data_IF_860897998716
#
_entry.id   IF_860897998716
#
_cell.length_a   1.000
_cell.length_b   1.000
_cell.length_c   1.000
_cell.angle_alpha   90.00
_cell.angle_beta   90.00
_cell.angle_gamma   90.00
#
_symmetry.space_group_name_H-M   'P 1'
#
loop_
_entity.id
_entity.type
_entity.pdbx_description
1 polymer ?
#
# COMPACT_ATOMS: atom_id res chain seq x y z
N UNK A 1 17.35 -20.74 -5.57
CA UNK A 1 17.71 -19.90 -6.92
C UNK A 1 17.11 -18.66 -6.57
N UNK A 2 15.17 -18.57 -6.73
CA UNK A 2 14.41 -17.64 -6.33
C UNK A 2 15.40 -16.79 -4.63
N UNK A 3 15.77 -17.28 -3.38
CA UNK A 3 15.95 -16.77 -2.23
C UNK A 3 17.46 -15.90 -2.73
N UNK A 4 18.20 -16.70 -3.75
CA UNK A 4 19.38 -15.89 -3.92
C UNK A 4 19.06 -14.08 -4.75
N UNK A 5 18.19 -15.19 -5.84
CA UNK A 5 18.03 -13.53 -6.45
C UNK A 5 17.35 -12.40 -5.56
N UNK A 6 16.28 -12.95 -4.43
CA UNK A 6 15.80 -11.98 -3.99
C UNK A 6 16.53 -11.66 -3.32
N UNK A 7 17.29 -11.99 -2.42
CA UNK A 7 18.59 -11.15 -1.82
C UNK A 7 19.71 -10.28 -2.24
N UNK A 8 20.18 -11.20 -3.45
CA UNK A 8 20.83 -10.02 -4.28
C UNK A 8 20.66 -8.85 -4.95
N UNK A 9 18.78 -8.83 -4.93
CA UNK A 9 18.33 -7.52 -5.40
C UNK A 9 18.59 -6.54 -4.40
N UNK A 10 18.65 -6.84 -2.82
CA UNK A 10 18.55 -5.23 -1.82
C UNK A 10 19.40 -4.81 -1.71
N UNK A 11 18.96 -3.62 -1.89
CA UNK A 11 19.93 -2.63 -1.33
C UNK A 11 20.30 -2.24 0.05
N UNK A 12 21.54 -1.76 0.20
CA UNK A 12 21.47 -1.57 2.03
C UNK A 12 20.61 -0.73 2.64
N UNK A 13 19.80 0.68 1.57
CA UNK A 13 18.53 1.03 2.25
C UNK A 13 17.56 0.32 2.28
N UNK A 14 16.92 -0.60 1.18
CA UNK A 14 15.89 -1.45 1.38
C UNK A 14 16.12 -2.29 2.13
N UNK A 15 17.13 -3.10 3.22
CA UNK A 15 18.01 -3.76 3.65
C UNK A 15 17.15 -3.54 4.84
N UNK A 16 18.23 -1.96 5.38
CA UNK A 16 17.39 -1.36 6.20
C UNK A 16 16.03 -1.21 6.73
N UNK A 17 15.38 -0.63 5.61
CA UNK A 17 13.88 -0.70 5.84
C UNK A 17 13.27 -1.99 5.95
N UNK A 18 13.43 -2.91 5.49
CA UNK A 18 12.74 -4.32 6.28
C UNK A 18 13.36 -5.00 6.79
N UNK A 19 14.73 -4.71 8.04
CA UNK A 19 15.39 -5.50 9.14
C UNK A 19 14.74 -3.93 10.19
N UNK A 20 14.09 -2.98 9.81
CA UNK A 20 13.49 -1.86 10.74
C UNK A 20 11.79 -2.78 10.57
N UNK A 21 11.26 -2.78 9.99
CA UNK A 21 9.99 -3.70 9.66
C UNK A 21 9.66 -4.98 10.16
N UNK A 22 10.86 -5.80 10.11
CA UNK A 22 10.50 -6.72 11.26
C UNK A 22 11.08 -7.01 12.30
N UNK A 23 11.69 -5.73 13.42
CA UNK A 23 11.91 -5.24 14.38
C UNK A 23 10.66 -4.58 14.88
N UNK A 24 9.90 -3.82 14.21
CA UNK A 24 8.81 -3.16 14.63
C UNK A 24 7.68 -4.36 14.71
N UNK A 25 7.64 -5.63 13.75
CA UNK A 25 6.63 -6.89 13.87
C UNK A 25 7.08 -7.22 15.29
N UNK A 26 7.85 -7.35 15.86
CA UNK A 26 8.50 -8.18 16.97
C UNK A 26 8.33 -7.46 17.95
N UNK A 27 9.02 -6.06 18.04
CA UNK A 27 8.85 -4.94 19.52
C UNK A 27 7.88 -4.65 19.93
N UNK A 28 7.07 -4.24 18.82
CA UNK A 28 5.55 -3.62 18.97
C UNK A 28 4.66 -4.41 19.64
N UNK A 29 4.57 -5.91 19.06
CA UNK A 29 3.52 -6.63 20.43
C UNK A 29 4.64 -7.24 21.12
N UNK A 30 5.54 -7.51 21.50
CA UNK A 30 5.66 -7.66 23.23
C UNK A 30 6.48 -6.18 23.52
N UNK A 31 6.03 -5.36 23.25
CA UNK A 31 5.93 -4.13 24.18
C UNK A 31 4.35 -4.10 24.80
N UNK A 32 3.39 -4.19 23.98
CA UNK A 32 2.28 -4.80 24.26
C UNK A 32 1.65 -5.61 25.33
N UNK A 33 2.06 -6.80 24.88
CA UNK A 33 2.14 -8.01 25.94
C UNK A 33 2.96 -8.63 26.88
N UNK A 34 4.15 -7.88 27.10
CA UNK A 34 5.26 -7.97 28.32
C UNK A 34 4.75 -7.27 29.04
N UNK A 35 4.62 -6.56 29.02
CA UNK A 35 4.79 -4.73 29.70
C UNK A 35 3.29 -4.84 30.33
N UNK A 36 3.19 -4.21 31.29
CA UNK A 36 1.51 -3.81 32.47
C UNK A 36 1.35 -2.69 31.99
N UNK A 37 0.02 -1.88 32.25
CA UNK A 37 -0.08 -0.75 31.63
C UNK A 37 0.31 0.57 32.18
N UNK A 38 1.32 0.31 33.82
CA UNK A 38 1.70 1.36 34.57
C UNK A 38 3.45 1.42 33.94
N UNK A 39 3.80 0.69 33.01
CA UNK A 39 5.07 1.01 32.37
C UNK A 39 4.96 2.15 31.29
N UNK A 40 5.96 2.95 31.21
CA UNK A 40 5.99 3.64 30.46
C UNK A 40 6.51 3.21 28.66
N UNK A 41 6.90 1.77 28.80
CA UNK A 41 6.99 1.25 27.70
C UNK A 41 5.95 0.38 26.65
N UNK A 42 4.72 0.69 27.89
CA UNK A 42 3.66 -0.14 27.33
C UNK A 42 3.15 0.48 26.24
N UNK A 43 2.79 -0.13 25.06
CA UNK A 43 1.85 0.52 23.87
C UNK A 43 0.45 -0.52 23.81
N UNK A 44 -0.75 0.86 24.23
CA UNK A 44 -1.91 -0.04 24.18
C UNK A 44 -2.38 -0.50 23.01
N UNK A 45 -3.49 -1.79 23.13
CA UNK A 45 -3.81 -2.04 22.07
C UNK A 45 -4.55 -1.39 21.26
N UNK A 46 -5.02 0.03 21.93
CA UNK A 46 -5.71 0.54 20.05
C UNK A 46 -4.70 1.31 19.15
N UNK A 47 -3.68 1.40 20.50
CA UNK A 47 -2.47 2.58 19.93
C UNK A 47 -2.02 1.32 18.41
N UNK A 48 -1.74 0.29 18.87
CA UNK A 48 -1.13 -0.93 18.14
C UNK A 48 -2.00 -1.14 16.78
N UNK A 49 -3.91 -1.16 17.11
CA UNK A 49 -4.30 -1.39 16.14
C UNK A 49 -4.52 -0.35 15.12
N UNK A 50 -4.23 0.81 15.21
CA UNK A 50 -4.22 2.13 14.83
C UNK A 50 -3.09 2.12 13.79
N UNK A 51 -2.25 1.66 14.56
CA UNK A 51 -0.48 1.83 13.29
C UNK A 51 -0.36 0.33 12.94
N UNK A 52 -1.33 -0.82 12.92
CA UNK A 52 -1.51 -2.00 12.00
C UNK A 52 -2.16 -1.49 11.12
N UNK A 53 -3.35 -0.38 11.20
CA UNK A 53 -4.25 0.19 10.12
C UNK A 53 -3.24 1.17 9.15
N UNK A 54 -2.30 1.71 9.43
CA UNK A 54 -1.39 2.82 8.92
C UNK A 54 -0.28 2.01 7.50
N UNK A 55 -0.16 0.34 8.25
CA UNK A 55 0.71 -0.34 7.73
C UNK A 55 0.07 -0.85 6.56
N UNK A 56 -1.26 -1.30 6.91
CA UNK A 56 -2.31 -1.76 5.65
C UNK A 56 -2.34 -0.37 4.52
N UNK A 57 -2.25 0.77 5.10
CA UNK A 57 -2.03 1.62 4.04
C UNK A 57 -0.69 1.69 3.46
N UNK A 58 -0.10 1.53 3.74
CA UNK A 58 1.40 1.76 3.23
C UNK A 58 2.04 0.75 2.71
N UNK A 59 0.96 -0.43 3.16
CA UNK A 59 1.28 -1.59 1.82
C UNK A 59 0.53 -1.09 0.21
N UNK A 60 -0.66 -0.45 0.80
CA UNK A 60 -1.50 -0.17 -0.60
C UNK A 60 -0.85 0.94 -1.22
N UNK A 61 -0.01 1.93 -0.53
CA UNK A 61 0.82 3.03 -1.25
C UNK A 61 1.95 2.41 -2.01
N UNK A 62 2.72 1.68 -1.12
CA UNK A 62 3.74 0.70 -1.86
C UNK A 62 3.27 -0.32 -3.38
N UNK A 63 1.84 -0.64 -3.12
CA UNK A 63 1.25 -1.60 -4.86
C UNK A 63 1.07 -0.45 -5.64
N UNK A 64 0.96 1.11 -5.85
CA UNK A 64 0.27 2.14 -6.51
C UNK A 64 1.66 2.64 -6.78
N UNK A 65 2.62 2.74 -5.56
CA UNK A 65 3.80 2.98 -6.49
C UNK A 65 4.61 2.40 -7.63
N UNK A 66 4.73 0.94 -7.72
CA UNK A 66 5.29 0.04 -8.24
C UNK A 66 4.80 0.04 -9.60
N UNK A 67 3.19 0.67 -9.92
CA UNK A 67 2.83 0.91 -11.34
C UNK A 67 3.05 2.14 -11.48
N UNK A 68 2.59 3.38 -10.60
CA UNK A 68 2.82 4.68 -10.82
C UNK A 68 4.18 5.48 -10.84
N UNK A 69 4.67 4.92 -9.90
CA UNK A 69 6.54 5.52 -9.84
C UNK A 69 7.28 4.28 -10.58
N UNK A 70 7.29 3.39 -11.63
CA UNK A 70 8.26 2.55 -12.02
C UNK A 70 7.62 2.58 -13.47
N UNK A 71 6.40 2.16 -13.74
CA UNK A 71 5.61 2.08 -14.72
C UNK A 71 5.13 3.22 -15.89
N UNK A 72 5.09 4.35 -14.69
CA UNK A 72 4.21 5.52 -15.08
C UNK A 72 2.61 5.55 -15.13
N UNK A 73 2.43 4.75 -14.80
CA UNK A 73 0.97 4.40 -14.67
C UNK A 73 0.05 5.03 -13.77
N UNK A 74 -0.84 5.88 -13.68
CA UNK A 74 -1.80 6.99 -12.59
C UNK A 74 -2.99 5.86 -12.64
N UNK A 75 -3.41 5.38 -12.11
CA UNK A 75 -4.30 4.13 -11.98
C UNK A 75 -5.34 5.34 -10.28
N UNK A 76 -6.22 5.21 -10.43
CA UNK A 76 -7.16 6.03 -9.51
C UNK A 76 -8.26 5.02 -9.39
N UNK A 77 -7.95 3.35 -9.79
CA UNK A 77 -8.62 2.40 -9.13
C UNK A 77 -7.84 1.62 -7.86
N UNK A 78 -7.15 1.47 -7.42
CA UNK A 78 -6.25 0.77 -5.99
C UNK A 78 -7.11 0.47 -5.12
N UNK A 79 -8.33 1.89 -4.93
CA UNK A 79 -9.38 1.58 -4.06
C UNK A 79 -10.17 0.28 -3.92
N UNK A 80 -10.23 -0.13 -5.19
CA UNK A 80 -11.11 -0.86 -5.70
C UNK A 80 -10.40 -2.30 -5.72
N UNK A 81 -9.25 -2.81 -5.57
CA UNK A 81 -8.61 -3.60 -5.29
C UNK A 81 -8.63 -3.94 -3.63
N UNK A 82 -8.22 -3.23 -3.26
CA UNK A 82 -8.06 -2.96 -2.01
C UNK A 82 -9.14 -3.26 -1.35
N UNK A 83 -10.84 -3.15 -1.72
CA UNK A 83 -11.90 -3.35 -1.24
C UNK A 83 -12.41 -4.47 -1.58
N UNK A 84 -12.05 -4.91 -2.24
CA UNK A 84 -12.45 -6.31 -3.28
C UNK A 84 -11.57 -7.21 -2.53
N UNK A 85 -9.97 -7.27 -1.94
CA UNK A 85 -9.23 -8.31 -1.02
C UNK A 85 -10.33 -7.61 0.11
N UNK A 86 -10.27 -6.46 0.69
CA UNK A 86 -11.07 -6.96 2.08
C UNK A 86 -12.58 -7.41 2.23
N UNK A 87 -13.32 -7.53 1.52
CA UNK A 87 -14.75 -7.93 1.27
C UNK A 87 -14.41 -9.27 1.11
N UNK A 88 -13.46 -9.76 0.40
CA UNK A 88 -13.24 -11.42 0.55
C UNK A 88 -12.75 -12.21 1.93
N UNK A 89 -11.87 -11.13 2.84
CA UNK A 89 -11.45 -11.39 3.89
C UNK A 89 -12.68 -11.25 5.07
N UNK A 90 -13.57 -10.37 4.43
CA UNK A 90 -14.90 -10.08 5.27
C UNK A 90 -15.78 -10.68 5.69
N UNK A 91 -15.95 -11.44 4.16
CA UNK A 91 -16.94 -12.83 3.99
C UNK A 91 -15.89 -14.05 5.10
N UNK A 92 -15.08 -14.29 4.88
CA UNK A 92 -14.54 -15.35 5.52
C UNK A 92 -14.96 -14.66 7.38
N UNK A 93 -14.74 -13.63 7.40
CA UNK A 93 -15.14 -13.51 9.24
C UNK A 93 -16.49 -13.34 9.43
N UNK A 94 -17.44 -12.91 8.56
CA UNK A 94 -18.35 -13.53 8.73
C UNK A 94 -19.24 -14.84 8.99
N UNK A 95 -18.52 -15.44 8.07
CA UNK A 95 -18.67 -17.27 7.43
C UNK A 95 -17.92 -17.68 9.16
N UNK A 96 -17.50 -17.12 9.98
CA UNK A 96 -16.76 -17.79 11.11
C UNK A 96 -17.63 -16.92 12.30
N UNK A 97 -18.39 -16.08 12.27
CA UNK A 97 -19.62 -15.87 13.61
C UNK A 97 -20.31 -17.35 13.78
N UNK A 98 -21.32 -17.95 12.14
CA UNK A 98 -22.06 -18.66 12.71
C UNK A 98 -23.08 -18.38 13.24
N UNK A 99 -23.50 -19.90 14.01
CA UNK A 99 -24.78 -19.37 15.34
C UNK A 99 -24.92 -18.42 16.20
N UNK A 100 -23.08 -17.70 16.69
CA UNK A 100 -22.96 -16.98 17.58
C UNK A 100 -23.42 -15.15 16.83
N UNK A 101 -24.29 -15.05 15.69
CA UNK A 101 -24.88 -13.91 15.25
C UNK A 101 -25.95 -13.75 15.71
N UNK A 102 -26.28 -12.27 15.62
CA UNK A 102 -27.43 -12.07 15.99
C UNK A 102 -28.99 -12.88 15.64
N UNK A 103 -28.82 -12.88 14.77
CA UNK A 103 -29.93 -13.83 13.99
C UNK A 103 -30.10 -15.68 14.38
N UNK A 104 -28.73 -16.20 14.75
CA UNK A 104 -28.28 -17.17 14.96
C UNK A 104 -28.32 -18.31 14.14
N UNK A 105 -28.03 -17.84 12.88
CA UNK A 105 -27.72 -18.38 11.48
C UNK A 105 -26.87 -19.14 11.19
N UNK A 106 -26.58 -20.60 10.88
CA UNK A 106 -25.26 -21.36 10.96
C UNK A 106 -24.33 -20.87 9.69
N UNK A 107 -25.52 -20.46 8.59
CA UNK A 107 -25.01 -20.11 7.31
C UNK A 107 -25.08 -19.31 6.87
N UNK A 108 -26.31 -17.97 6.80
CA UNK A 108 -26.31 -17.07 6.42
C UNK A 108 -25.78 -16.06 7.57
N UNK A 109 -24.95 -14.66 7.16
CA UNK A 109 -24.37 -13.98 7.92
C UNK A 109 -25.33 -12.99 8.18
N UNK A 110 -25.45 -12.56 9.59
CA UNK A 110 -26.24 -11.55 9.99
C UNK A 110 -27.15 -10.32 9.01
N UNK A 111 -25.94 -10.16 8.42
CA UNK A 111 -26.57 -8.42 7.12
C UNK A 111 -27.30 -9.68 6.07
N UNK A 112 -27.36 -10.74 5.86
CA UNK A 112 -27.98 -11.15 4.78
C UNK A 112 -29.30 -11.88 5.02
N UNK A 113 -29.11 -12.36 6.61
CA UNK A 113 -30.70 -12.52 7.31
C UNK A 113 -31.58 -11.32 7.35
N UNK A 114 -30.54 -10.31 8.06
CA UNK A 114 -31.54 -8.84 7.92
C UNK A 114 -32.14 -8.42 6.37
N UNK A 115 -31.31 -8.54 5.64
CA UNK A 115 -32.07 -8.34 4.34
C UNK A 115 -32.78 -9.49 3.75
N UNK A 116 -33.27 -10.34 4.20
CA UNK A 116 -34.42 -11.33 3.87
C UNK A 116 -33.85 -12.91 3.07
N UNK A 117 -32.43 -12.59 2.65
CA UNK A 117 -31.72 -13.35 1.74
C UNK A 117 -32.57 -14.94 2.65
N UNK A 118 -32.54 -16.15 1.52
CA UNK A 118 -32.82 -17.37 2.48
C UNK A 118 -32.16 -18.54 2.25
N UNK A 119 -30.89 -17.56 0.70
CA UNK A 119 -29.55 -19.10 0.63
C UNK A 119 -28.63 -17.81 0.53
N UNK A 120 -26.91 -18.48 0.45
CA UNK A 120 -25.73 -18.43 0.55
C UNK A 120 -25.78 -18.02 -1.06
N UNK A 121 -25.84 -16.79 -1.75
CA UNK A 121 -25.13 -16.80 -2.93
C UNK A 121 -23.85 -17.91 -3.69
N UNK A 122 -24.22 -18.15 -4.47
CA UNK A 122 -23.01 -19.15 -5.03
C UNK A 122 -21.49 -18.47 -5.05
N UNK A 123 -21.86 -17.62 -5.24
CA UNK A 123 -20.50 -16.60 -5.11
C UNK A 123 -19.94 -16.03 -4.29
N UNK A 124 -20.39 -17.12 -2.84
CA UNK A 124 -19.97 -17.00 -1.61
C UNK A 124 -19.79 -18.37 -0.97
N UNK A 125 -19.67 -19.51 -2.00
CA UNK A 125 -19.34 -20.77 -1.88
C UNK A 125 -18.02 -20.87 -0.73
N UNK A 126 -17.38 -21.24 -0.74
CA UNK A 126 -16.19 -22.03 0.09
C UNK A 126 -15.38 -20.91 0.81
N UNK A 127 -16.00 -19.63 1.29
CA UNK A 127 -15.54 -18.51 2.14
C UNK A 127 -15.48 -19.12 3.51
N UNK A 128 -15.92 -20.06 3.97
CA UNK A 128 -16.25 -20.65 5.31
C UNK A 128 -14.54 -21.44 5.51
N UNK A 129 -13.45 -21.39 4.25
CA UNK A 129 -12.42 -21.78 4.69
C UNK A 129 -11.22 -20.83 4.25
N UNK A 130 -10.29 -20.51 5.41
CA UNK A 130 -9.60 -19.60 4.78
C UNK A 130 -8.42 -19.42 3.95
N UNK A 131 -8.14 -21.02 3.64
CA UNK A 131 -7.10 -20.94 2.01
C UNK A 131 -8.07 -20.69 0.95
N UNK A 132 -9.38 -21.07 0.98
CA UNK A 132 -9.84 -20.55 0.14
C UNK A 132 -10.48 -19.22 -0.30
N UNK A 133 -10.63 -18.32 0.59
CA UNK A 133 -10.67 -16.76 0.84
C UNK A 133 -8.85 -15.69 0.94
N UNK A 134 -8.18 -16.68 1.39
CA UNK A 134 -6.94 -15.86 1.14
C UNK A 134 -6.52 -16.28 -0.37
N UNK A 135 -7.07 -17.50 -1.25
CA UNK A 135 -7.26 -17.56 -2.85
C UNK A 135 -7.70 -16.56 -3.26
N UNK A 136 -9.09 -15.96 -2.83
CA UNK A 136 -9.81 -15.43 -3.10
C UNK A 136 -9.16 -13.66 -3.23
N UNK A 137 -8.49 -13.06 -2.31
CA UNK A 137 -8.04 -12.33 -1.53
C UNK A 137 -6.95 -11.73 -3.09
N UNK A 138 -6.54 -12.41 -3.55
CA UNK A 138 -5.49 -12.37 -4.87
C UNK A 138 -6.10 -12.84 -5.79
N UNK A 139 -6.90 -13.59 -6.52
CA UNK A 139 -7.30 -13.98 -7.36
C UNK A 139 -8.82 -13.20 -7.76
N UNK A 140 -9.53 -12.37 -6.69
CA UNK A 140 -10.49 -11.44 -6.97
C UNK A 140 -10.02 -10.40 -7.80
N UNK A 141 -9.39 -9.27 -7.20
CA UNK A 141 -8.65 -7.93 -7.22
C UNK A 141 -7.23 -8.26 -8.58
N UNK A 142 -6.83 -9.24 -8.38
CA UNK A 142 -5.44 -9.63 -9.56
C UNK A 142 -7.07 -9.88 -11.15
N UNK A 143 -7.78 -10.65 -11.23
CA UNK A 143 -8.65 -11.07 -12.33
C UNK A 143 -9.38 -10.35 -12.96
N UNK A 144 -9.89 -9.08 -11.66
CA UNK A 144 -10.30 -7.66 -12.32
C UNK A 144 -8.58 -6.83 -13.07
N UNK A 145 -8.19 -6.55 -12.00
CA UNK A 145 -6.70 -5.96 -12.60
C UNK A 145 -6.41 -6.25 -14.77
N UNK A 146 -6.30 -8.21 -14.43
CA UNK A 146 -6.14 -8.40 -15.55
C UNK A 146 -6.93 -8.38 -17.02
N UNK A 147 -8.35 -8.75 -16.20
CA UNK A 147 -9.48 -8.50 -17.71
C UNK A 147 -9.34 -6.93 -17.80
N UNK A 148 -9.78 -6.03 -17.36
CA UNK A 148 -9.41 -4.40 -17.12
C UNK A 148 -8.12 -3.94 -17.89
N UNK A 149 -7.05 -4.21 -17.39
CA UNK A 149 -6.16 -4.03 -18.22
C UNK A 149 -5.73 -4.39 -19.46
N UNK A 150 -5.88 -5.82 -19.44
CA UNK A 150 -5.85 -6.61 -20.69
C UNK A 150 -6.46 -5.47 -22.10
N UNK A 151 -7.57 -4.96 -22.01
CA UNK A 151 -8.64 -4.56 -22.68
C UNK A 151 -7.62 -3.10 -22.84
N UNK A 152 -7.66 -2.22 -21.62
CA UNK A 152 -6.55 -0.48 -21.41
C UNK A 152 -5.74 -0.66 -22.42
N UNK A 153 -4.88 -1.49 -21.95
CA UNK A 153 -3.60 -1.36 -22.64
C UNK A 153 -3.46 -1.96 -23.55
N UNK A 154 -4.05 -2.53 -24.09
CA UNK A 154 -4.42 -3.21 -26.02
C UNK A 154 -4.82 -2.41 -26.81
N UNK A 155 -6.26 -1.39 -26.12
CA UNK A 155 -6.58 -0.17 -26.51
C UNK A 155 -5.94 1.04 -26.78
N UNK A 156 -4.63 1.08 -26.19
CA UNK A 156 -3.42 1.65 -26.41
C UNK A 156 -3.67 3.34 -25.16
N UNK A 157 -4.73 2.62 -24.13
CA UNK A 157 -5.40 4.01 -23.45
C UNK A 157 -4.14 4.07 -22.38
N UNK A 158 -3.80 5.55 -22.53
CA UNK A 158 -2.56 6.09 -21.78
C UNK A 158 -3.09 7.48 -20.80
N UNK A 159 -1.98 7.74 -20.28
CA UNK A 159 -1.82 9.21 -19.11
C UNK A 159 -3.15 9.11 -18.45
N UNK A 160 -3.72 10.29 -18.90
CA UNK A 160 -5.17 11.27 -18.03
C UNK A 160 -6.51 10.05 -18.47
N UNK A 161 -6.60 9.54 -19.27
CA UNK A 161 -7.48 8.61 -19.83
C UNK A 161 -7.93 7.19 -19.33
N UNK A 162 -6.64 7.01 -18.65
CA UNK A 162 -6.55 5.58 -17.96
C UNK A 162 -6.19 6.11 -16.17
N UNK A 163 -6.28 6.94 -16.08
CA UNK A 163 -6.59 7.66 -14.53
C UNK A 163 -8.25 7.56 -14.54
N UNK A 164 -8.95 7.99 -15.76
CA UNK A 164 -10.16 8.51 -15.48
C UNK A 164 -11.15 7.12 -15.49
N UNK A 165 -10.44 6.23 -16.27
CA UNK A 165 -11.50 5.19 -16.61
C UNK A 165 -11.13 4.33 -15.19
N UNK A 166 -10.18 4.22 -14.10
CA UNK A 166 -9.48 3.30 -13.27
C UNK A 166 -10.97 3.66 -12.44
N UNK A 167 -10.78 5.03 -12.22
CA UNK A 167 -11.88 6.17 -11.46
C UNK A 167 -13.37 5.68 -11.61
N UNK A 168 -13.88 5.86 -12.72
CA UNK A 168 -14.76 5.21 -13.20
C UNK A 168 -15.61 3.82 -12.96
N UNK A 169 -14.34 2.69 -13.06
CA UNK A 169 -14.19 1.47 -12.58
C UNK A 169 -14.64 1.03 -10.92
N UNK A 170 -14.10 2.17 -10.24
CA UNK A 170 -14.29 2.35 -8.79
C UNK A 170 -15.30 2.96 -8.45
N UNK A 171 -15.87 3.73 -9.18
CA UNK A 171 -17.01 4.49 -8.84
C UNK A 171 -18.27 3.59 -8.97
N UNK A 172 -18.21 2.99 -10.37
CA UNK A 172 -18.91 1.49 -10.50
C UNK A 172 -19.66 0.18 -9.67
N UNK A 173 -18.05 -0.09 -9.09
CA UNK A 173 -18.53 -0.98 -7.85
C UNK A 173 -18.60 -0.67 -6.48
N UNK A 174 -18.36 1.05 -6.47
CA UNK A 174 -18.81 1.35 -4.91
C UNK A 174 -20.36 1.24 -5.13
N UNK A 175 -21.15 1.56 -6.25
CA UNK A 175 -22.72 1.83 -6.57
C UNK A 175 -22.76 0.50 -6.48
N UNK A 176 -22.61 -0.85 -7.32
CA UNK A 176 -22.58 -2.08 -6.91
C UNK A 176 -22.84 -2.86 -5.85
N UNK A 177 -21.79 -2.45 -4.75
CA UNK A 177 -21.54 -3.04 -3.43
C UNK A 177 -22.99 -1.94 -2.82
N UNK A 178 -22.79 -1.04 -2.68
CA UNK A 178 -23.90 -0.09 -1.86
C UNK A 178 -25.79 -1.10 -2.27
N UNK A 179 -25.61 -1.72 -2.84
CA UNK A 179 -27.16 -2.20 -3.69
C UNK A 179 -27.30 -3.81 -2.53
N UNK A 180 -28.39 -3.63 -2.01
CA UNK A 180 -28.51 -4.59 -1.09
C UNK A 180 -28.96 -5.81 -1.77
N UNK A 181 -29.22 -5.92 -2.96
CA UNK A 181 -29.88 -7.16 -3.52
C UNK A 181 -28.76 -7.57 -4.20
N UNK A 182 -27.51 -7.45 -4.27
CA UNK A 182 -26.20 -7.86 -4.66
C UNK A 182 -25.47 -8.76 -3.72
N UNK A 183 -25.65 -9.27 -2.58
CA UNK A 183 -25.11 -10.05 -1.34
C UNK A 183 -24.19 -9.10 -0.59
N UNK A 184 -23.71 -7.99 -0.94
CA UNK A 184 -22.47 -7.22 -0.52
C UNK A 184 -22.88 -6.85 0.91
N UNK A 185 -23.93 -6.93 1.53
CA UNK A 185 -24.07 -5.95 2.88
C UNK A 185 -24.18 -4.49 2.63
N UNK A 186 -24.31 -4.27 1.23
CA UNK A 186 -25.32 -3.32 1.21
C UNK A 186 -24.43 -1.57 1.74
N UNK A 187 -25.59 -0.69 2.35
CA UNK A 187 -24.90 0.32 2.84
C UNK A 187 -23.89 -0.07 4.11
N UNK A 188 -24.47 -0.87 4.73
CA UNK A 188 -23.45 -0.97 6.43
C UNK A 188 -22.10 -2.20 6.41
N UNK A 189 -21.91 -2.67 4.53
CA UNK A 189 -20.94 -3.67 4.76
C UNK A 189 -20.98 -4.75 5.44
N UNK A 190 -20.13 -5.10 5.90
CA UNK A 190 -19.72 -6.07 6.87
C UNK A 190 -19.22 -5.96 8.21
N UNK A 191 -19.78 -6.45 9.63
CA UNK A 191 -19.23 -6.22 10.41
C UNK A 191 -19.38 -7.47 11.71
N UNK A 192 -18.83 -6.75 13.20
CA UNK A 192 -18.93 -7.52 14.03
C UNK A 192 -18.02 -9.02 13.80
N UNK A 193 -17.10 -9.04 13.19
CA UNK A 193 -15.90 -10.29 12.94
C UNK A 193 -15.88 -10.95 14.83
N UNK A 194 -15.95 -11.87 14.45
CA UNK A 194 -15.41 -12.64 15.84
C UNK A 194 -14.09 -12.84 16.22
N UNK A 195 -14.29 -14.21 14.75
CA UNK A 195 -12.90 -14.83 14.86
C UNK A 195 -12.42 -15.20 13.70
N UNK A 196 -10.60 -15.22 14.17
CA UNK A 196 -9.97 -15.37 12.97
C UNK A 196 -9.29 -16.76 13.18
N UNK A 197 -9.39 -17.69 12.26
CA UNK A 197 -8.79 -19.22 12.36
C UNK A 197 -9.01 -19.80 14.10
N UNK A 198 -10.15 -19.67 14.35
CA UNK A 198 -10.69 -20.14 15.82
C UNK A 198 -10.19 -19.13 16.53
N UNK A 199 -9.34 -17.93 16.81
CA UNK A 199 -8.96 -17.01 17.81
C UNK A 199 -9.82 -16.07 17.51
N UNK A 200 -10.07 -15.16 19.16
CA UNK A 200 -11.10 -14.01 19.39
C UNK A 200 -10.11 -13.33 18.98
N UNK A 201 -10.81 -11.74 17.47
CA UNK A 201 -10.45 -10.93 17.07
C UNK A 201 -10.01 -9.76 17.78
N UNK A 202 -10.57 -10.10 19.03
CA UNK A 202 -10.76 -8.59 20.13
C UNK A 202 -9.48 -8.84 21.03
N UNK A 203 -9.03 -10.34 21.42
CA UNK A 203 -7.65 -10.33 22.10
C UNK A 203 -7.17 -10.02 21.33
N UNK A 204 -5.73 -9.63 22.79
CA UNK A 204 -4.85 -8.97 22.73
C UNK A 204 -3.88 -9.65 21.50
N UNK A 205 -3.33 -10.76 22.35
CA UNK A 205 -2.63 -11.73 21.57
C UNK A 205 -2.74 -11.83 19.83
N UNK A 206 -4.11 -11.82 19.51
CA UNK A 206 -4.21 -12.00 18.48
C UNK A 206 -4.66 -10.42 17.77
N UNK A 207 -4.57 -9.68 17.96
CA UNK A 207 -4.42 -8.00 17.47
C UNK A 207 -2.90 -7.87 17.65
N UNK A 208 -2.10 -8.14 18.12
CA UNK A 208 -0.71 -8.58 18.01
C UNK A 208 -0.17 -9.24 17.32
N UNK A 209 -0.60 -10.29 16.94
CA UNK A 209 -0.45 -11.27 15.31
C UNK A 209 -0.96 -10.47 14.30
N UNK A 210 -2.05 -9.97 14.65
CA UNK A 210 -2.61 -9.44 13.01
C UNK A 210 -1.43 -8.25 12.55
N UNK A 211 -1.21 -7.44 13.87
CA UNK A 211 -0.25 -5.85 13.39
C UNK A 211 1.25 -6.82 12.79
N UNK A 212 1.94 -7.64 13.40
CA UNK A 212 3.42 -8.74 13.20
C UNK A 212 2.89 -9.15 11.66
N UNK A 213 1.29 -9.82 11.49
CA UNK A 213 1.45 -10.32 10.13
C UNK A 213 1.27 -9.10 8.90
N UNK A 214 0.56 -8.36 9.38
CA UNK A 214 0.83 -7.00 8.38
C UNK A 214 2.20 -6.18 8.14
N UNK A 215 2.84 -5.79 9.28
CA UNK A 215 4.40 -5.51 8.80
C UNK A 215 4.76 -6.73 8.30
N UNK A 216 4.90 -8.15 8.46
CA UNK A 216 5.83 -8.77 7.31
C UNK A 216 4.96 -9.17 6.11
N UNK A 217 3.90 -8.80 5.75
CA UNK A 217 3.38 -8.85 4.56
C UNK A 217 4.12 -7.68 3.74
N UNK A 218 4.29 -6.09 4.78
CA UNK A 218 4.58 -5.07 3.93
C UNK A 218 6.32 -5.57 4.04
N UNK A 219 6.72 -6.01 4.68
CA UNK A 219 8.48 -6.11 4.08
C UNK A 219 8.38 -7.24 2.99
N UNK A 220 7.80 -8.23 3.07
CA UNK A 220 7.90 -8.95 1.77
C UNK A 220 7.36 -8.28 0.84
N UNK A 221 6.16 -7.82 0.70
CA UNK A 221 5.84 -6.86 -0.74
C UNK A 221 6.76 -5.97 -1.02
N UNK A 222 7.55 -5.42 -0.09
CA UNK A 222 8.72 -4.59 -0.69
C UNK A 222 9.99 -5.20 -1.05
N UNK A 223 10.05 -5.89 -0.66
CA UNK A 223 11.01 -7.42 -0.58
C UNK A 223 10.76 -7.70 -2.29
N UNK A 224 9.60 -7.98 -2.52
CA UNK A 224 9.10 -8.49 -3.95
C UNK A 224 9.25 -7.19 -4.92
N UNK A 225 8.79 -6.06 -4.79
CA UNK A 225 8.85 -4.89 -5.61
C UNK A 225 9.79 -4.58 -5.63
N UNK A 226 10.85 -4.78 -5.02
CA UNK A 226 12.56 -4.17 -5.29
C UNK A 226 13.00 -5.41 -6.07
N UNK A 227 12.82 -6.28 -5.92
CA UNK A 227 13.36 -7.63 -7.02
C UNK A 227 12.77 -7.53 -8.30
N UNK A 228 11.49 -6.91 -8.38
CA UNK A 228 10.87 -6.51 -9.94
C UNK A 228 11.71 -5.38 -10.36
N UNK A 229 11.84 -4.13 -9.62
CA UNK A 229 12.39 -2.85 -10.16
C UNK A 229 13.96 -3.41 -10.43
N UNK A 230 14.67 -4.02 -9.60
CA UNK A 230 15.82 -3.95 -9.77
C UNK A 230 16.25 -5.45 -10.90
N UNK A 231 15.14 -5.88 -11.26
CA UNK A 231 15.70 -7.12 -12.36
C UNK A 231 16.24 -5.93 -13.82
N UNK A 232 16.04 -6.92 -14.74
CA UNK A 232 15.92 -6.26 -16.37
C UNK A 232 14.58 -6.23 -16.21
N UNK A 233 13.61 -7.14 -16.11
CA UNK A 233 11.92 -6.14 -16.13
C UNK A 233 11.74 -5.00 -15.75
N UNK A 234 12.36 -4.78 -14.65
CA UNK A 234 12.30 -3.34 -14.01
C UNK A 234 12.93 -1.84 -14.72
N UNK A 235 14.05 -2.38 -15.22
CA UNK A 235 15.02 -1.40 -16.56
C UNK A 235 14.23 -0.91 -17.86
N UNK A 236 13.00 -2.15 -18.27
CA UNK A 236 12.23 -2.07 -19.17
C UNK A 236 10.97 -1.22 -18.91
N UNK A 237 10.95 -1.29 -17.27
CA UNK A 237 9.32 -0.34 -16.95
C UNK A 237 10.05 0.97 -16.79
N UNK A 238 10.77 1.39 -16.56
CA UNK A 238 11.56 2.83 -16.53
C UNK A 238 11.51 3.18 -17.78
N UNK A 239 11.83 2.51 -18.62
CA UNK A 239 11.90 3.16 -20.01
C UNK A 239 10.33 2.96 -20.37
N UNK A 240 9.64 2.46 -20.36
CA UNK A 240 8.38 2.52 -20.34
C UNK A 240 7.75 3.83 -19.98
N UNK A 241 7.72 4.11 -18.72
CA UNK A 241 7.46 5.13 -18.04
C UNK A 241 8.10 6.77 -18.57
N UNK A 242 9.28 6.31 -18.87
CA UNK A 242 10.48 7.39 -19.78
C UNK A 242 10.68 7.87 -20.97
N UNK A 243 10.14 7.07 -21.64
CA UNK A 243 10.06 6.31 -22.99
C UNK A 243 9.02 5.71 -23.89
N UNK A 244 7.97 5.31 -23.57
CA UNK A 244 6.93 4.49 -24.02
C UNK A 244 6.95 3.86 -25.46
N UNK A 245 7.22 4.84 -26.40
CA UNK A 245 7.26 4.96 -27.93
C UNK A 245 8.63 4.55 -28.62
N UNK A 246 9.98 4.79 -27.69
CA UNK A 246 11.27 4.27 -28.18
C UNK A 246 11.36 2.95 -27.11
N UNK A 247 10.99 2.39 -26.51
CA UNK A 247 10.75 1.18 -25.55
C UNK A 247 10.28 0.41 -26.55
N UNK A 248 9.21 0.64 -27.17
CA UNK A 248 8.02 -0.19 -28.34
C UNK A 248 9.00 -0.16 -29.73
N UNK A 249 9.62 1.18 -30.18
CA UNK A 249 10.54 0.56 -31.55
C UNK A 249 11.58 -0.17 -31.02
N UNK A 250 12.18 -0.50 -30.22
CA UNK A 250 12.92 -1.41 -29.65
C UNK A 250 12.95 -2.92 -28.87
N UNK A 251 11.61 -2.89 -30.12
CA UNK A 251 10.56 -4.37 -30.32
C UNK A 251 10.29 -4.54 -29.05
N UNK A 252 10.09 -4.62 -27.57
CA UNK A 252 9.61 -4.43 -26.28
C UNK A 252 7.95 -4.89 -26.48
N UNK A 253 6.75 -5.72 -25.99
CA UNK A 253 5.71 -5.34 -26.26
C UNK A 253 4.93 -4.96 -24.73
N UNK A 254 5.00 -3.74 -24.77
CA UNK A 254 4.86 -2.83 -23.60
C UNK A 254 3.64 -3.20 -22.96
N UNK A 255 2.60 -3.69 -23.68
CA UNK A 255 1.32 -3.85 -22.81
C UNK A 255 1.48 -4.74 -22.28
N UNK A 256 2.61 -5.80 -22.07
CA UNK A 256 2.64 -6.88 -21.43
C UNK A 256 3.59 -6.39 -19.89
N UNK A 257 4.05 -5.76 -20.09
CA UNK A 257 5.05 -5.00 -18.50
C UNK A 257 4.27 -4.56 -18.16
N UNK A 258 3.33 -3.31 -18.63
CA UNK A 258 2.15 -2.64 -18.04
C UNK A 258 1.16 -3.25 -17.55
N UNK A 259 0.54 -5.24 -18.21
CA UNK A 259 -0.15 -5.74 -17.39
C UNK A 259 0.46 -6.65 -16.43
N UNK A 260 1.20 -6.82 -16.46
CA UNK A 260 2.24 -7.90 -15.05
C UNK A 260 2.31 -6.59 -13.85
N UNK A 261 2.66 -5.41 -14.00
CA UNK A 261 2.85 -4.70 -13.27
C UNK A 261 1.67 -4.46 -12.38
N UNK A 262 0.43 -3.95 -13.27
CA UNK A 262 -0.88 -3.69 -13.18
C UNK A 262 -1.51 -4.78 -11.97
N UNK A 263 -1.54 -5.93 -12.52
CA UNK A 263 -1.91 -7.39 -11.99
C UNK A 263 -1.58 -7.67 -10.40
N UNK A 264 -0.04 -7.65 -10.41
CA UNK A 264 1.13 -7.66 -8.93
C UNK A 264 0.37 -6.82 -8.14
N UNK A 265 0.19 -5.25 -8.89
CA UNK A 265 -0.07 -4.36 -7.71
C UNK A 265 -1.63 -4.48 -7.37
N UNK A 266 -2.36 -4.70 -8.44
CA UNK A 266 -3.62 -5.16 -7.95
C UNK A 266 -3.83 -6.37 -6.94
N UNK A 267 -3.13 -7.20 -6.80
CA UNK A 267 -2.62 -8.50 -5.66
C UNK A 267 -2.49 -7.69 -4.29
N UNK A 268 -1.25 -6.59 -4.79
CA UNK A 268 -1.11 -6.24 -3.49
C UNK A 268 -1.80 -5.74 -2.82
N UNK A 269 -2.31 -4.57 -3.37
CA UNK A 269 -3.61 -3.87 -2.88
C UNK A 269 -4.54 -4.90 -2.20
N UNK A 270 -5.10 -6.10 -2.86
CA UNK A 270 -6.08 -6.94 -2.37
C UNK A 270 -5.06 -7.59 -0.85
N UNK A 271 -3.96 -7.83 -0.53
CA UNK A 271 -3.60 -8.49 0.63
C UNK A 271 -3.40 -7.30 1.59
N UNK A 272 -3.02 -5.76 1.10
CA UNK A 272 -3.43 -4.89 2.15
C UNK A 272 -5.08 -4.79 2.62
N UNK A 273 -6.27 -4.73 1.49
CA UNK A 273 -7.46 -4.90 2.30
C UNK A 273 -7.83 -5.90 3.01
N UNK A 274 -7.20 -7.09 2.68
CA UNK A 274 -7.41 -8.30 3.45
C UNK A 274 -7.22 -8.41 4.87
N UNK A 275 -5.55 -7.60 4.96
CA UNK A 275 -5.47 -7.08 6.59
C UNK A 275 -5.51 -6.31 7.07
N UNK A 276 -6.20 -5.34 6.25
CA UNK A 276 -7.16 -4.23 7.21
C UNK A 276 -8.79 -4.52 7.73
N UNK A 277 -9.46 -5.23 7.43
CA UNK A 277 -10.51 -5.66 7.67
C UNK A 277 -10.41 -6.10 9.38
N UNK A 278 -9.87 -7.47 9.70
CA UNK A 278 -9.83 -7.74 10.81
C UNK A 278 -9.14 -6.91 11.90
N UNK A 279 -8.38 -5.98 11.65
CA UNK A 279 -7.66 -4.92 12.52
C UNK A 279 -8.87 -3.86 12.82
N UNK A 280 -9.38 -3.15 11.59
CA UNK A 280 -10.76 -1.99 11.99
C UNK A 280 -12.02 -2.78 12.06
N UNK A 281 -12.34 -3.90 12.10
CA UNK A 281 -13.61 -4.23 12.35
C UNK A 281 -14.68 -3.94 11.54
N UNK A 282 -14.33 -3.50 10.16
CA UNK A 282 -14.97 -3.51 9.48
C UNK A 282 -15.04 -3.51 7.60
N UNK A 283 -15.69 -3.83 6.90
CA UNK A 283 -15.17 -3.27 5.20
C UNK A 283 -16.63 -2.87 4.97
N UNK A 284 -16.91 -2.31 4.08
CA UNK A 284 -18.32 -1.22 3.68
C UNK A 284 -17.73 -0.66 2.12
N UNK A 285 -19.07 -0.48 1.37
CA UNK A 285 -18.38 -0.32 0.36
C UNK A 285 -17.87 1.40 0.14
N UNK A 286 -18.11 2.11 1.00
CA UNK A 286 -17.06 3.48 1.24
C UNK A 286 -15.42 3.50 0.58
N UNK A 287 -14.85 2.13 0.87
CA UNK A 287 -13.46 1.87 0.57
C UNK A 287 -13.41 1.41 -0.99
N UNK A 288 -14.43 1.98 -1.79
CA UNK A 288 -14.75 1.77 -3.36
C UNK A 288 -14.33 3.70 -3.37
N UNK A 289 -14.88 4.22 -2.43
CA UNK A 289 -14.61 5.79 -3.33
C UNK A 289 -13.78 5.86 -3.73
N UNK A 290 -14.37 7.20 -4.65
CA UNK A 290 -13.39 7.63 -5.41
C UNK A 290 -11.98 8.41 -5.12
N UNK A 291 -12.99 9.25 -3.54
CA UNK A 291 -11.97 9.78 -2.67
C UNK A 291 -10.74 9.18 -1.73
N UNK A 292 -11.05 7.50 -1.50
CA UNK A 292 -10.02 6.88 -0.99
C UNK A 292 -8.71 6.25 -1.60
N UNK A 293 -9.03 6.29 -3.53
CA UNK A 293 -8.36 6.28 -4.58
C UNK A 293 -7.12 7.36 -4.79
N UNK A 294 -7.85 8.75 -4.40
CA UNK A 294 -6.76 10.12 -4.40
C UNK A 294 -6.17 10.15 -3.69
N UNK A 295 -6.47 9.74 -2.06
CA UNK A 295 -5.61 9.70 -0.77
C UNK A 295 -4.53 8.88 -0.71
N UNK A 296 -4.43 7.57 -1.32
CA UNK A 296 -3.29 6.89 -1.54
C UNK A 296 -2.22 7.22 -2.84
N UNK A 297 -2.82 8.30 -3.87
CA UNK A 297 -2.03 8.88 -4.58
C UNK A 297 -1.15 10.05 -3.82
N UNK A 298 -2.22 10.58 -2.80
CA UNK A 298 -1.51 11.63 -2.23
C UNK A 298 -0.07 11.36 -0.87
N UNK A 299 -0.54 10.35 -0.52
CA UNK A 299 0.16 9.26 0.18
C UNK A 299 1.93 8.63 -0.39
N UNK A 300 1.54 8.52 -1.82
CA UNK A 300 2.64 8.15 -2.38
C UNK A 300 3.39 9.24 -3.09
N UNK A 301 2.54 10.27 -3.71
CA UNK A 301 3.41 11.25 -3.92
C UNK A 301 4.41 12.45 -2.37
N UNK A 302 3.47 12.73 -1.59
CA UNK A 302 4.46 13.26 0.15
C UNK A 302 5.68 12.30 0.12
N UNK A 303 5.13 10.89 0.16
CA UNK A 303 5.99 10.51 0.79
C UNK A 303 7.64 9.99 -0.57
N UNK A 304 7.65 10.28 -1.66
CA UNK A 304 7.75 10.18 -2.73
C UNK A 304 7.88 9.17 -3.84
N UNK A 305 7.23 9.42 -4.96
CA UNK A 305 7.14 8.61 -5.73
C UNK A 305 8.33 7.67 -6.41
N UNK A 306 8.33 6.42 -6.92
CA UNK A 306 9.70 5.90 -7.45
C UNK A 306 11.04 5.62 -6.75
N UNK A 307 10.45 5.44 -5.12
CA UNK A 307 11.48 5.14 -3.99
C UNK A 307 11.26 3.98 -3.38
N UNK A 308 10.11 3.15 -3.91
CA UNK A 308 9.16 1.83 -2.97
C UNK A 308 9.58 2.90 -1.17
N UNK A 309 10.23 3.14 -1.00
CA UNK A 309 10.15 3.39 0.97
C UNK A 309 9.48 4.58 1.09
N UNK A 310 9.18 5.67 -0.05
CA UNK A 310 8.28 7.20 0.45
C UNK A 310 7.17 6.70 0.18
N UNK A 311 6.44 5.62 -0.58
CA UNK A 311 5.02 5.69 0.22
C UNK A 311 4.82 5.08 0.94
N UNK A 312 5.82 4.24 1.73
CA UNK A 312 5.37 3.62 3.05
C UNK A 312 5.77 4.78 4.30
N UNK A 313 6.48 5.64 3.98
CA UNK A 313 6.26 6.92 4.91
C UNK A 313 5.68 8.03 4.85
N UNK A 314 5.47 7.99 3.27
CA UNK A 314 4.16 8.41 3.37
C UNK A 314 2.56 8.77 3.52
N UNK A 315 2.54 7.44 3.63
CA UNK A 315 1.37 6.63 4.07
C UNK A 315 0.87 6.87 5.51
N UNK A 316 2.41 6.38 6.32
CA UNK A 316 2.47 6.54 7.93
C UNK A 316 2.05 8.07 8.14
N UNK A 317 2.55 9.31 7.59
CA UNK A 317 2.75 10.57 7.86
C UNK A 317 1.49 11.18 7.81
N UNK A 318 0.78 11.01 6.95
CA UNK A 318 -0.18 11.38 5.83
C UNK A 318 -1.49 10.61 7.28
N UNK A 319 -1.89 9.46 7.39
CA UNK A 319 -2.84 9.03 8.15
C UNK A 319 -2.21 9.37 9.48
N UNK A 320 -0.86 9.45 10.13
CA UNK A 320 -0.33 10.02 11.62
C UNK A 320 -1.13 11.13 11.58
N UNK A 321 -0.81 12.42 10.33
CA UNK A 321 -1.17 13.28 10.88
C UNK A 321 -3.01 13.65 10.51
N UNK A 322 -3.57 12.54 10.01
CA UNK A 322 -5.07 13.04 10.11
C UNK A 322 -5.13 12.29 10.93
N UNK A 323 -5.18 11.11 11.90
CA UNK A 323 -5.84 11.44 12.75
C UNK A 323 -5.08 12.33 13.68
N UNK A 324 -4.30 13.27 14.07
CA UNK A 324 -3.92 14.20 15.07
C UNK A 324 -5.05 15.63 14.01
N UNK A 325 -4.91 15.53 13.40
CA UNK A 325 -6.17 16.52 12.65
C UNK A 325 -7.38 16.59 13.02
N UNK A 326 -8.35 15.52 12.32
CA UNK A 326 -9.28 14.91 13.07
C UNK A 326 -9.63 15.21 13.94
N UNK A 327 -8.92 14.81 14.96
CA UNK A 327 -9.07 14.80 16.81
C UNK A 327 -9.15 16.23 16.69
N UNK A 328 -8.67 17.64 16.41
CA UNK A 328 -8.37 18.55 16.77
C UNK A 328 -9.57 19.54 16.23
N UNK A 329 -9.34 19.34 14.47
CA UNK A 329 -10.35 20.34 13.66
C UNK A 329 -11.41 18.87 12.41
N UNK A 330 -11.79 18.20 12.93
CA UNK A 330 -12.78 17.00 11.98
C UNK A 330 -13.64 17.98 10.60
N UNK A 331 -14.00 19.16 10.69
CA UNK A 331 -14.45 19.75 9.75
C UNK A 331 -13.45 19.98 8.52
N UNK A 332 -12.35 20.57 9.07
CA UNK A 332 -11.51 21.34 7.91
C UNK A 332 -10.49 20.37 7.48
N UNK A 333 -9.76 19.41 7.93
CA UNK A 333 -9.21 17.88 7.34
C UNK A 333 -9.14 18.24 5.83
N UNK A 334 -10.57 17.89 5.23
CA UNK A 334 -10.49 18.01 3.52
C UNK A 334 -9.85 19.08 2.86
N UNK A 335 -10.10 20.07 3.60
CA UNK A 335 -9.28 21.50 2.77
C UNK A 335 -7.74 21.40 3.39
N UNK A 336 -7.00 20.61 4.62
CA UNK A 336 -5.97 20.80 4.61
C UNK A 336 -5.19 19.44 4.04
N UNK A 337 -5.69 18.40 3.45
CA UNK A 337 -5.55 17.69 2.91
C UNK A 337 -4.97 17.67 1.47
N UNK A 338 -6.33 18.90 1.06
CA UNK A 338 -6.38 19.26 -0.42
C UNK A 338 -5.19 20.14 -0.18
N UNK A 339 -4.78 21.42 0.67
CA UNK A 339 -3.48 22.18 1.21
C UNK A 339 -2.41 21.31 1.09
N UNK A 340 -1.95 19.92 1.88
CA UNK A 340 -0.79 19.51 1.94
C UNK A 340 -0.62 18.70 0.57
N UNK A 341 -1.38 18.42 -0.54
CA UNK A 341 -1.18 18.29 -1.64
C UNK A 341 -0.85 19.12 -2.56
N UNK A 342 -1.21 20.21 -2.43
CA UNK A 342 -0.76 21.68 -3.46
C UNK A 342 0.45 21.49 -2.79
N UNK A 343 0.75 21.98 -1.41
CA UNK A 343 1.95 21.98 -0.78
C UNK A 343 3.21 21.13 -1.34
N UNK A 344 2.98 20.13 -1.35
CA UNK A 344 3.95 19.09 -2.06
C UNK A 344 3.93 18.97 -3.24
N UNK A 345 3.55 19.20 -4.10
CA UNK A 345 3.25 19.55 -5.51
C UNK A 345 4.41 20.84 -5.47
N UNK A 346 4.07 21.79 -5.44
CA UNK A 346 5.14 22.88 -5.78
C UNK A 346 6.14 22.73 -4.91
N UNK A 347 6.22 22.45 -3.51
CA UNK A 347 7.42 22.77 -2.89
C UNK A 347 8.30 21.37 -2.29
N UNK A 348 7.23 20.36 -2.63
CA UNK A 348 8.54 19.03 -2.92
C UNK A 348 8.05 17.92 -3.52
N UNK A 349 8.41 18.35 -5.31
CA UNK A 349 7.93 17.76 -6.94
C UNK A 349 8.73 16.09 -6.35
N UNK A 350 9.63 15.98 -5.24
CA UNK A 350 10.27 14.94 -5.60
C UNK A 350 9.92 13.85 -4.09
N UNK A 351 8.78 14.38 -3.32
CA UNK A 351 8.39 13.97 -2.13
C UNK A 351 9.61 14.11 -0.78
N UNK A 352 9.39 13.87 -0.34
CA UNK A 352 9.85 13.76 1.40
C UNK A 352 11.68 12.88 1.37
N UNK A 353 11.01 11.60 0.90
CA UNK A 353 12.62 10.97 1.24
C UNK A 353 13.46 11.25 -0.28
N UNK A 354 12.96 11.79 -1.23
CA UNK A 354 13.31 12.10 -2.81
C UNK A 354 14.21 13.64 -2.67
N UNK A 355 13.77 14.58 -1.64
CA UNK A 355 14.32 15.91 -1.75
C UNK A 355 15.25 15.29 -0.79
N UNK A 356 15.33 14.82 0.62
CA UNK A 356 15.95 14.00 1.73
C UNK A 356 17.47 13.47 1.08
N UNK A 357 16.95 12.82 0.40
CA UNK A 357 18.25 12.23 -0.60
C UNK A 357 18.95 13.35 -1.23
N UNK A 358 18.14 14.01 -2.21
CA UNK A 358 18.89 15.21 -3.25
C UNK A 358 19.85 15.76 -2.25
N UNK A 359 19.29 16.42 -0.80
CA UNK A 359 20.10 16.80 0.22
C UNK A 359 21.44 16.69 0.41
N UNK A 360 21.33 15.10 0.76
CA UNK A 360 21.99 14.28 0.91
C UNK A 360 23.41 14.16 0.44
N UNK A 361 22.47 14.05 -0.98
CA UNK A 361 23.54 13.64 -1.68
C UNK A 361 24.28 15.03 -2.46
N UNK A 362 23.97 16.07 -2.87
CA UNK A 362 24.72 17.67 -2.84
C UNK A 362 25.85 17.79 -1.80
N UNK A 363 25.31 17.54 -0.61
CA UNK A 363 26.71 17.78 0.94
C UNK A 363 27.55 16.68 0.80
N UNK A 364 27.65 15.42 0.10
CA UNK A 364 28.58 14.83 -0.40
C UNK A 364 29.22 14.84 -1.65
N UNK A 365 28.94 15.43 -2.12
CA UNK A 365 29.19 16.50 -3.81
C UNK A 365 30.25 17.65 -3.19
N UNK A 366 29.99 18.55 -2.59
CA UNK A 366 30.13 19.73 -1.93
C UNK A 366 31.67 19.10 -0.73
N UNK A 367 31.34 18.04 -0.23
CA UNK A 367 32.68 17.60 0.35
C UNK A 367 33.80 17.15 0.03
N UNK A 368 33.10 16.32 -1.53
CA UNK A 368 34.17 15.45 -2.33
C UNK A 368 35.19 16.45 -3.35
N UNK A 369 34.36 18.08 -3.52
CA UNK A 369 34.90 18.76 -4.05
C UNK A 369 35.80 19.77 -3.98
N UNK A 370 35.93 19.99 -2.19
CA UNK A 370 36.64 20.95 -1.60
C UNK A 370 38.15 20.32 -2.23
N UNK A 371 39.31 21.14 -2.58
CA UNK A 371 40.53 20.57 -2.66
C UNK A 371 41.18 20.60 -1.18
N UNK A 372 42.18 19.55 -1.41
CA UNK A 372 43.09 19.57 -0.38
C UNK A 372 43.99 21.20 -0.14
N UNK A 373 43.60 21.77 0.72
CA UNK A 373 44.50 23.14 1.34
C UNK A 373 45.76 23.13 0.52
N UNK A 374 46.04 24.04 -0.43
CA UNK A 374 47.50 24.25 -0.81
C UNK A 374 48.21 24.54 0.42
N UNK A 375 49.44 23.38 0.26
CA UNK A 375 50.65 23.62 0.97
C UNK A 375 51.17 24.92 0.60
N UNK A 376 51.30 26.13 1.39
CA UNK A 376 51.76 27.48 0.71
C UNK A 376 53.27 26.61 0.90
N UNK A 377 53.90 26.25 -0.51
CA UNK A 377 55.43 26.38 -0.89
C UNK A 377 55.68 27.93 -1.12
N UNK A 378 56.54 27.89 0.32
CA UNK A 378 57.68 29.59 -0.02
C UNK A 378 58.35 29.26 -0.83
N UNK A 379 58.19 29.91 -2.19
CA UNK A 379 58.81 30.23 -3.49
C UNK A 379 59.27 31.31 -3.16
N UNK A 380 60.64 31.29 -2.66
CA UNK A 380 61.97 33.07 -2.46
C UNK A 380 61.94 32.80 -4.31
N UNK A 381 62.10 34.20 -4.51
CA UNK A 381 62.32 34.36 -5.80
C UNK A 381 63.97 34.63 -6.04
N UNK A 382 64.43 33.37 -6.76
CA UNK A 382 65.78 33.55 -7.17
C UNK A 382 66.24 34.69 -8.18
N UNK A 383 66.29 35.72 -7.79
CA UNK A 383 66.64 36.99 -9.14
C UNK A 383 68.36 36.43 -9.32
N UNK A 384 68.61 35.98 -10.96
CA UNK A 384 69.61 36.11 -11.32
C UNK A 384 70.22 36.91 -12.26
N UNK A 385 71.26 37.90 -11.63
CA UNK A 385 71.44 38.96 -12.36
C UNK A 385 72.20 38.01 -13.51
N UNK A 386 72.28 38.31 -14.75
CA UNK A 386 72.84 38.21 -16.09
C UNK A 386 72.86 39.13 -16.96
N UNK A 387 74.37 39.76 -17.52
CA UNK A 387 74.86 40.73 -18.34
C UNK A 387 74.06 40.63 -19.57
#
# INVERSE_FOLDING_TARGET
MITAFLLRSLDRRISIAIALLLAVAILVPVLNLATGPTNPLHIPTYIMALFGKYLTYALLALALDLVWGFCGILSLGHGAFFALGGYAMGMYLMRQIGSRGVYGDPVLPDFMVFLNWKELPWFWYGFDQFWFAALMVLAVPGLLAFVFGWFAFRSRVNGVYLSIITQAMTYALLLAFFRNDMGFGGNNGMTDFKDILGFNIQADGTRASLFAATAIFLALSLMIASAIVRSKFGKVLVGVRDAESRTRFLGYRVEHFKLFTFVVSAMMAGIAGALYVPQVGIINPGEFAPANSIEVVIWTAVGGRATLIGPIIGAILVNGGKTIFTGLFPEIWLFALGGLFVAVTLFLPKGVVGTIAQYLGKQKLVSKAAPPAAEEDDIEPKIQAAE
#
